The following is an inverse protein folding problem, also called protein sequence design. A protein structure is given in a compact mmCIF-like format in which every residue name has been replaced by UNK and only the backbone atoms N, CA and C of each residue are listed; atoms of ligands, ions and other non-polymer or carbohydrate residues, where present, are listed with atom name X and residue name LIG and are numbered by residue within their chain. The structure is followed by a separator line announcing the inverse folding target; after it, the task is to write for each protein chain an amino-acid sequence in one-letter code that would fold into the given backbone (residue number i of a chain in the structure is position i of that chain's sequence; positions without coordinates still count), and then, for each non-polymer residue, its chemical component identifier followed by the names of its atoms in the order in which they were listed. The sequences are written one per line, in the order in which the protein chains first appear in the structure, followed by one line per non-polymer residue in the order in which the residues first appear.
data_IF_791687792473
#
_entry.id   IF_791687792473
#
_cell.length_a   1.000
_cell.length_b   1.000
_cell.length_c   1.000
_cell.angle_alpha   90.00
_cell.angle_beta   90.00
_cell.angle_gamma   90.00
#
_symmetry.space_group_name_H-M   'P 1'
#
loop_
_entity.id
_entity.type
_entity.pdbx_description
1 polymer ?
#
# COMPACT_ATOMS: atom_id res chain seq x y z
N UNK A 1 1.42 -17.37 16.77
CA UNK A 1 1.13 -16.23 16.98
C UNK A 1 1.16 -15.89 15.21
N UNK A 2 -0.24 -16.06 14.74
CA UNK A 2 -0.52 -15.50 13.47
C UNK A 2 0.10 -14.04 12.81
N UNK A 3 1.33 -13.41 12.37
CA UNK A 3 1.68 -12.47 11.77
C UNK A 3 0.49 -12.16 10.81
N UNK A 4 -0.30 -10.98 11.33
CA UNK A 4 -1.83 -10.63 10.38
C UNK A 4 -0.55 -9.95 9.53
N UNK A 5 -0.61 -9.61 7.81
CA UNK A 5 0.16 -9.09 6.92
C UNK A 5 -1.26 -8.40 7.22
N UNK A 6 -0.64 -6.85 7.68
CA UNK A 6 -1.68 -5.88 7.81
C UNK A 6 -2.80 -5.40 6.19
N UNK A 7 -3.68 -4.96 5.96
CA UNK A 7 -4.49 -4.17 4.85
C UNK A 7 -3.19 -3.60 4.16
N UNK A 8 -3.49 -3.27 3.28
CA UNK A 8 -3.19 -1.91 2.42
C UNK A 8 -3.50 -1.03 2.99
N UNK A 9 -4.97 -0.85 3.37
CA UNK A 9 -5.45 0.92 4.08
C UNK A 9 -4.78 0.65 5.50
N UNK A 10 -4.87 -0.42 6.40
CA UNK A 10 -3.77 -0.42 7.34
C UNK A 10 -2.39 -0.17 7.39
N UNK A 11 -1.44 -0.48 6.51
CA UNK A 11 -0.31 -0.43 5.82
C UNK A 11 -0.06 0.84 6.00
N UNK A 12 -1.13 1.76 4.50
CA UNK A 12 -1.15 3.27 4.09
C UNK A 12 -1.33 4.18 5.44
N UNK A 13 -2.26 4.15 6.60
CA UNK A 13 -2.39 4.40 7.53
C UNK A 13 -1.17 5.00 8.72
N UNK A 14 -0.22 4.24 8.58
CA UNK A 14 0.59 4.59 9.36
C UNK A 14 1.86 5.88 8.73
N UNK A 15 1.74 6.30 7.38
CA UNK A 15 2.28 7.24 7.05
C UNK A 15 1.13 8.74 7.66
N UNK A 16 0.41 8.77 8.25
CA UNK A 16 -0.96 9.90 8.21
C UNK A 16 -0.28 10.80 8.78
N UNK A 17 0.85 10.95 9.76
CA UNK A 17 1.54 12.06 10.32
C UNK A 17 2.87 12.56 9.66
N UNK A 18 2.95 11.85 8.48
CA UNK A 18 4.83 12.05 7.88
C UNK A 18 3.84 13.50 7.00
N UNK A 19 4.93 14.66 6.34
CA UNK A 19 4.63 16.13 5.89
C UNK A 19 5.01 15.47 4.53
N UNK A 20 4.55 14.72 3.66
CA UNK A 20 4.58 14.22 2.50
C UNK A 20 3.53 13.88 1.81
N UNK A 21 3.09 14.04 0.15
CA UNK A 21 2.35 13.59 -0.93
C UNK A 21 1.27 12.25 -0.40
N UNK A 22 2.39 11.15 0.38
CA UNK A 22 1.86 9.82 0.84
C UNK A 22 0.96 9.91 2.23
N UNK A 23 1.41 11.42 3.16
CA UNK A 23 0.93 11.50 4.53
C UNK A 23 -0.42 11.81 4.12
N UNK A 24 -0.67 12.64 2.97
CA UNK A 24 -1.93 13.07 3.17
C UNK A 24 -2.77 12.46 2.12
N UNK A 25 -2.02 11.30 1.30
CA UNK A 25 -2.76 10.54 0.65
C UNK A 25 -3.50 9.76 2.22
N UNK A 26 -2.77 9.42 3.00
CA UNK A 26 -3.46 8.63 4.09
C UNK A 26 -4.64 9.38 5.01
N UNK A 27 -4.10 10.41 4.91
CA UNK A 27 -5.22 11.73 5.55
C UNK A 27 -6.32 11.33 5.08
N UNK A 28 -6.49 11.71 3.78
CA UNK A 28 -7.58 11.68 2.74
C UNK A 28 -8.51 9.86 2.96
N UNK A 29 -7.76 9.20 3.19
CA UNK A 29 -8.19 7.66 2.71
C UNK A 29 -8.33 7.54 4.09
N UNK A 30 -8.17 8.30 5.20
CA UNK A 30 -9.05 8.09 6.54
C UNK A 30 -10.05 8.45 6.28
N UNK A 31 -10.26 9.84 5.91
CA UNK A 31 -11.36 10.35 6.38
C UNK A 31 -12.41 9.96 5.20
N UNK A 32 -12.00 9.28 3.87
CA UNK A 32 -12.46 8.50 3.27
C UNK A 32 -13.66 7.22 3.62
N UNK A 33 -15.13 7.47 3.99
CA UNK A 33 -15.52 5.90 5.09
C UNK A 33 -15.67 4.99 3.62
N UNK A 34 -15.85 5.73 2.16
CA UNK A 34 -16.13 4.46 0.97
C UNK A 34 -14.77 4.15 0.66
N UNK A 35 -13.39 4.78 1.06
CA UNK A 35 -12.64 4.08 0.30
C UNK A 35 -12.21 2.32 0.41
N UNK A 36 -11.91 1.54 -0.30
CA UNK A 36 -12.17 0.59 -0.56
C UNK A 36 -11.20 0.06 0.38
N UNK A 37 -11.52 -1.08 1.02
CA UNK A 37 -10.52 -2.04 1.74
C UNK A 37 -10.22 -3.27 0.48
N UNK A 38 -8.80 -3.13 0.05
CA UNK A 38 -8.55 -4.14 -1.02
C UNK A 38 -6.49 -3.84 -1.24
N UNK A 39 -5.97 -4.31 -1.92
CA UNK A 39 -4.86 -4.51 -1.98
C UNK A 39 -4.40 -4.38 -3.65
N UNK A 40 -5.77 -4.67 -4.22
CA UNK A 40 -6.01 -4.47 -5.66
C UNK A 40 -5.63 -3.42 -6.45
N UNK A 41 -4.51 -3.29 -7.29
CA UNK A 41 -3.85 -2.20 -7.61
C UNK A 41 -4.71 -1.31 -8.50
N UNK A 42 -5.16 -2.45 -9.49
CA UNK A 42 -6.28 -1.69 -10.72
C UNK A 42 -7.61 -1.26 -10.43
N UNK A 43 -8.25 -2.14 -9.24
CA UNK A 43 -9.43 -1.68 -8.67
C UNK A 43 -9.46 0.11 -7.75
N UNK A 44 -8.33 -0.05 -6.93
CA UNK A 44 -8.14 1.17 -6.43
C UNK A 44 -7.78 2.56 -7.41
N UNK A 45 -6.80 2.14 -8.70
CA UNK A 45 -6.06 3.16 -9.23
C UNK A 45 -7.73 4.09 -10.22
N UNK A 46 -8.81 2.74 -10.62
CA UNK A 46 -9.47 2.98 -10.91
C UNK A 46 -10.80 4.05 -9.96
N UNK A 47 -10.97 3.71 -8.65
CA UNK A 47 -11.26 4.30 -7.62
C UNK A 47 -10.74 5.55 -8.12
N UNK A 48 -9.62 5.52 -7.27
CA UNK A 48 -9.05 7.57 -7.50
C UNK A 48 -9.24 8.25 -8.39
N UNK A 49 -8.85 7.28 -8.97
CA UNK A 49 -8.89 8.34 -11.12
C UNK A 49 -10.85 8.53 -10.87
N UNK A 50 -11.59 8.15 -10.58
CA UNK A 50 -13.03 8.44 -10.36
C UNK A 50 -13.12 9.92 -9.49
N UNK A 51 -12.73 9.23 -8.13
CA UNK A 51 -12.50 10.77 -7.42
C UNK A 51 -12.20 12.19 -7.56
N UNK A 52 -10.76 11.81 -8.03
CA UNK A 52 -9.55 13.20 -8.45
C UNK A 52 -8.79 13.24 -9.61
N UNK A 53 -8.98 14.15 -10.44
CA UNK A 53 -8.01 14.47 -11.28
C UNK A 53 -6.84 14.61 -11.23
N UNK A 54 -6.25 14.30 -10.22
CA UNK A 54 -5.22 15.27 -9.39
C UNK A 54 -3.93 14.19 -10.06
N UNK A 55 -2.81 13.87 -11.02
CA UNK A 55 -2.25 13.02 -11.19
C UNK A 55 -1.51 12.48 -9.91
N UNK A 56 -0.99 13.92 -9.36
CA UNK A 56 0.25 13.62 -8.34
C UNK A 56 -0.36 12.67 -6.94
N UNK A 57 -1.90 12.99 -6.56
CA UNK A 57 -2.09 11.77 -6.21
C UNK A 57 -2.50 10.39 -6.58
N UNK A 58 -2.57 10.18 -8.14
CA UNK A 58 -2.79 8.74 -8.98
C UNK A 58 -1.14 8.12 -8.67
N UNK A 59 0.05 8.96 -8.97
CA UNK A 59 1.11 9.00 -9.09
C UNK A 59 1.39 7.77 -7.42
N UNK A 60 1.36 8.76 -6.76
CA UNK A 60 1.26 8.82 -5.07
C UNK A 60 0.54 7.46 -4.58
N UNK A 61 -0.49 7.24 -4.92
CA UNK A 61 -1.09 5.84 -4.67
C UNK A 61 -0.74 4.39 -5.76
N UNK A 62 -0.42 4.70 -7.25
CA UNK A 62 0.40 4.11 -7.76
C UNK A 62 1.53 3.08 -6.85
N UNK A 63 2.25 4.14 -6.65
CA UNK A 63 3.79 4.14 -5.65
C UNK A 63 3.79 3.37 -4.40
N UNK A 64 2.46 3.95 -3.91
CA UNK A 64 1.95 3.26 -2.59
C UNK A 64 1.87 1.60 -2.71
N UNK A 65 1.17 1.59 -3.53
CA UNK A 65 0.77 0.08 -3.74
C UNK A 65 1.77 -1.04 -4.00
N UNK A 66 2.74 -0.22 -4.92
CA UNK A 66 4.15 -0.66 -5.21
C UNK A 66 4.75 -1.12 -4.34
N UNK A 67 5.17 -0.38 -3.62
CA UNK A 67 6.09 -0.63 -1.91
C UNK A 67 5.17 -1.34 -1.45
N UNK A 68 3.85 -1.61 -0.77
CA UNK A 68 3.09 -2.45 -0.41
C UNK A 68 3.85 -3.93 -0.42
N UNK A 69 3.00 -4.29 -1.88
CA UNK A 69 3.17 -5.31 -3.31
C UNK A 69 4.95 -6.01 -2.60
N UNK A 70 5.91 -4.68 -2.68
CA UNK A 70 7.47 -4.91 -2.35
C UNK A 70 7.97 -5.46 -1.00
N UNK A 71 7.34 -5.19 -0.30
CA UNK A 71 7.70 -5.67 1.28
C UNK A 71 6.89 -6.71 1.63
N UNK A 72 5.86 -7.35 1.34
CA UNK A 72 5.36 -8.40 1.42
C UNK A 72 6.15 -9.90 0.46
N UNK A 73 6.35 -9.24 -0.74
CA UNK A 73 7.11 -10.30 -1.56
C UNK A 73 8.56 -10.47 -0.62
N UNK A 74 9.16 -9.49 0.18
CA UNK A 74 10.49 -9.75 0.39
C UNK A 74 10.10 -11.09 1.82
N UNK A 75 8.94 -11.22 2.29
CA UNK A 75 9.10 -12.12 3.33
C UNK A 75 8.99 -13.42 2.73
N UNK A 76 8.65 -13.81 1.66
CA UNK A 76 8.24 -15.10 0.76
C UNK A 76 10.05 -15.31 0.58
N UNK A 77 11.07 -14.73 -0.07
CA UNK A 77 12.02 -14.11 -0.39
C UNK A 77 13.24 -15.08 0.44
N UNK A 78 12.83 -15.02 1.51
CA UNK A 78 14.04 -15.77 2.89
C UNK A 78 13.78 -16.97 2.80
N UNK A 79 13.00 -17.98 2.41
CA UNK A 79 12.37 -19.08 2.83
C UNK A 79 13.08 -20.33 1.71
N UNK A 80 14.28 -19.39 0.80
CA UNK A 80 14.93 -20.58 -0.23
C UNK A 80 16.17 -20.05 0.04
N UNK A 81 16.73 -20.27 1.19
CA UNK A 81 18.57 -20.35 1.16
C UNK A 81 18.46 -21.95 1.29
N UNK A 82 18.89 -22.52 0.01
CA UNK A 82 19.52 -23.55 0.00
C UNK A 82 20.66 -23.97 1.00
N UNK A 83 20.74 -25.14 1.62
CA UNK A 83 21.88 -25.53 2.31
C UNK A 83 22.95 -25.57 1.67
N UNK A 84 24.16 -24.83 2.10
CA UNK A 84 25.41 -24.91 1.19
C UNK A 84 26.16 -26.35 1.99
N UNK A 85 26.13 -27.17 0.93
CA UNK A 85 26.59 -28.81 0.60
C UNK A 85 27.95 -28.70 1.20
N UNK A 86 28.69 -29.19 2.11
CA UNK A 86 30.32 -29.19 2.32
C UNK A 86 30.96 -29.59 1.44
#
# INVERSE_FOLDING_TARGET
MTIHDPSFKEWLLNFIDTDTNLGDLSKDVKKDSTFPDSSDKNALMKYIESRTPNEVVHRTLSAAIDLYMAASETHDSFSHREPYQK
#
